data_IF_691669547667
#
_entry.id   IF_691669547667
#
_cell.length_a   1.000
_cell.length_b   1.000
_cell.length_c   1.000
_cell.angle_alpha   90.00
_cell.angle_beta   90.00
_cell.angle_gamma   90.00
#
_symmetry.space_group_name_H-M   'P 1'
#
loop_
_entity.id
_entity.type
_entity.pdbx_description
1 polymer ?
#
# COMPACT_ATOMS: atom_id res chain seq x y z
N UNK A 1 -65.88 18.97 44.86
CA UNK A 1 -65.49 17.69 44.01
C UNK A 1 -64.31 18.57 43.14
N UNK A 2 -64.00 19.60 42.50
CA UNK A 2 -63.25 19.73 41.75
C UNK A 2 -61.87 19.67 42.40
N UNK A 3 -61.76 19.73 43.19
CA UNK A 3 -60.23 19.81 43.86
C UNK A 3 -59.50 18.42 44.20
N UNK A 4 -60.47 17.18 44.60
CA UNK A 4 -59.73 15.94 44.35
C UNK A 4 -59.64 15.66 42.82
N UNK A 5 -59.95 16.08 42.18
CA UNK A 5 -59.51 15.31 40.39
C UNK A 5 -58.25 15.66 39.95
N UNK A 6 -58.31 17.43 40.83
CA UNK A 6 -56.72 17.96 40.24
C UNK A 6 -55.50 17.17 40.80
N UNK A 7 -55.78 17.08 42.44
CA UNK A 7 -54.54 16.47 43.18
C UNK A 7 -54.42 14.93 42.36
N UNK A 8 -55.40 14.40 41.86
CA UNK A 8 -55.06 12.79 41.55
C UNK A 8 -54.42 13.02 40.65
N UNK A 9 -54.79 13.96 39.60
CA UNK A 9 -54.18 14.59 38.33
C UNK A 9 -52.59 14.54 38.44
N UNK A 10 -52.32 15.29 39.58
CA UNK A 10 -50.79 15.81 39.86
C UNK A 10 -50.17 14.58 40.28
N UNK A 11 -50.77 13.85 41.02
CA UNK A 11 -50.42 12.82 41.50
C UNK A 11 -49.75 11.33 40.68
N UNK A 12 -50.87 11.24 39.56
CA UNK A 12 -50.62 10.27 38.54
C UNK A 12 -49.63 10.96 37.57
N UNK A 13 -49.03 11.86 37.36
CA UNK A 13 -48.11 13.16 36.78
C UNK A 13 -47.03 12.62 36.86
N UNK A 14 -46.73 12.93 38.91
CA UNK A 14 -45.95 12.76 39.22
C UNK A 14 -45.26 11.21 39.50
N UNK A 15 -45.93 10.68 39.76
CA UNK A 15 -45.39 8.97 39.56
C UNK A 15 -45.23 8.43 38.09
N UNK A 16 -45.78 8.87 37.30
CA UNK A 16 -45.43 8.50 35.54
C UNK A 16 -43.81 9.29 35.20
N UNK A 17 -43.76 10.73 35.72
CA UNK A 17 -42.00 11.01 35.85
C UNK A 17 -41.36 10.01 36.52
N UNK A 18 -41.47 9.53 37.90
CA UNK A 18 -40.69 8.76 38.47
C UNK A 18 -40.56 7.47 37.72
N UNK A 19 -41.59 6.67 37.34
CA UNK A 19 -41.47 5.79 36.61
C UNK A 19 -40.57 5.86 35.02
N UNK A 20 -40.61 7.05 34.66
CA UNK A 20 -39.68 7.27 33.35
C UNK A 20 -38.38 7.50 34.16
N UNK A 21 -38.17 7.90 34.52
CA UNK A 21 -37.01 8.34 35.44
C UNK A 21 -36.14 7.30 35.94
N UNK A 22 -37.14 6.13 36.90
CA UNK A 22 -36.07 4.86 37.40
C UNK A 22 -36.11 4.23 36.02
N UNK A 23 -37.07 3.99 35.19
CA UNK A 23 -36.33 2.99 33.94
C UNK A 23 -35.75 3.38 32.53
N UNK A 24 -34.93 5.02 32.99
CA UNK A 24 -33.83 5.57 32.36
C UNK A 24 -32.42 5.25 32.90
N UNK A 25 -32.65 5.33 35.04
CA UNK A 25 -31.82 5.11 35.60
C UNK A 25 -31.11 3.40 35.07
N UNK A 26 -31.76 2.52 35.36
CA UNK A 26 -32.33 1.10 35.08
C UNK A 26 -31.04 0.83 33.70
N UNK A 27 -32.08 1.94 32.83
CA UNK A 27 -31.17 1.59 31.28
C UNK A 27 -29.99 1.83 31.02
N UNK A 28 -29.56 2.98 31.85
CA UNK A 28 -28.19 2.92 32.00
C UNK A 28 -27.72 2.75 33.03
N UNK A 29 -28.01 1.69 33.59
CA UNK A 29 -26.88 0.88 34.39
C UNK A 29 -26.74 -0.38 33.83
N UNK A 30 -28.00 -0.74 33.38
CA UNK A 30 -28.03 -2.09 32.74
C UNK A 30 -26.71 -1.75 31.06
N UNK A 31 -26.60 -0.53 30.59
CA UNK A 31 -25.50 -0.06 29.42
C UNK A 31 -24.42 0.09 30.00
N UNK A 32 -24.33 0.60 31.42
CA UNK A 32 -22.82 0.63 32.03
C UNK A 32 -22.11 -0.38 32.40
N UNK A 33 -23.36 -1.39 32.90
CA UNK A 33 -22.84 -3.19 33.30
C UNK A 33 -22.24 -3.92 32.07
N UNK A 34 -23.03 -3.26 30.86
CA UNK A 34 -22.59 -4.23 29.90
C UNK A 34 -21.32 -3.84 28.68
N UNK A 35 -21.07 -2.47 29.13
CA UNK A 35 -19.93 -1.59 28.55
C UNK A 35 -19.07 -2.08 29.16
N UNK A 36 -19.04 -2.29 30.81
CA UNK A 36 -17.79 -2.83 31.87
C UNK A 36 -17.22 -3.86 31.32
N UNK A 37 -18.20 -4.59 31.07
CA UNK A 37 -18.27 -6.32 31.15
C UNK A 37 -17.64 -6.53 29.85
N UNK A 38 -17.69 -5.75 28.88
CA UNK A 38 -17.05 -5.83 27.63
C UNK A 38 -15.65 -5.32 27.65
N UNK A 39 -15.70 -4.16 28.18
CA UNK A 39 -14.20 -3.93 28.51
C UNK A 39 -13.29 -4.89 29.15
N UNK A 40 -13.81 -5.20 30.12
CA UNK A 40 -12.67 -5.91 30.99
C UNK A 40 -12.40 -7.31 30.14
N UNK A 41 -13.80 -8.08 29.09
CA UNK A 41 -13.59 -8.69 28.45
C UNK A 41 -12.18 -8.68 26.97
N UNK A 42 -11.70 -7.69 27.06
CA UNK A 42 -11.14 -7.39 25.64
C UNK A 42 -9.84 -7.04 26.45
N UNK A 43 -9.53 -6.53 27.90
CA UNK A 43 -8.14 -6.60 28.67
C UNK A 43 -7.40 -7.58 28.37
N UNK A 44 -8.03 -9.32 28.02
CA UNK A 44 -7.05 -10.19 28.06
C UNK A 44 -6.25 -10.08 26.82
N UNK A 45 -6.59 -9.31 25.68
CA UNK A 45 -5.67 -9.26 24.75
C UNK A 45 -4.66 -8.41 24.99
N UNK A 46 -4.68 -7.40 25.49
CA UNK A 46 -3.39 -6.34 25.55
C UNK A 46 -2.65 -7.80 27.27
N UNK A 47 -2.70 -8.29 27.55
CA UNK A 47 -1.99 -8.94 28.41
C UNK A 47 -0.71 -10.15 27.87
N UNK A 48 -1.73 -10.34 26.35
CA UNK A 48 -1.47 -11.41 25.39
C UNK A 48 0.11 -10.45 24.58
N UNK A 49 -0.64 -9.32 24.04
CA UNK A 49 0.71 -8.90 23.14
C UNK A 49 0.66 -7.34 23.48
N UNK A 50 0.65 -7.14 24.74
CA UNK A 50 1.54 -5.37 25.12
C UNK A 50 3.09 -6.23 25.58
N UNK A 51 3.53 -6.65 25.09
CA UNK A 51 4.77 -7.18 25.27
C UNK A 51 5.56 -7.69 24.36
N UNK A 52 6.79 -7.89 24.29
CA UNK A 52 7.79 -8.13 23.30
C UNK A 52 7.12 -9.82 22.43
N UNK A 53 7.24 -8.84 20.85
CA UNK A 53 6.50 -9.95 19.95
C UNK A 53 7.89 -11.33 20.41
N UNK A 54 8.67 -11.41 20.75
CA UNK A 54 9.30 -12.81 20.96
C UNK A 54 8.62 -13.85 22.09
N UNK A 55 8.05 -13.07 22.92
CA UNK A 55 7.01 -13.61 23.93
C UNK A 55 5.42 -13.72 23.90
N UNK A 56 5.31 -13.76 22.42
CA UNK A 56 4.10 -13.60 21.87
C UNK A 56 3.93 -15.60 21.50
N UNK A 57 2.44 -16.62 21.53
CA UNK A 57 2.55 -17.38 21.26
C UNK A 57 2.02 -17.76 19.72
N UNK A 58 2.95 -18.75 19.27
CA UNK A 58 2.82 -18.71 17.83
C UNK A 58 1.45 -19.05 17.80
N UNK A 59 1.25 -18.39 16.13
CA UNK A 59 -0.37 -18.22 15.44
C UNK A 59 -0.72 -19.53 14.96
N UNK A 60 -2.07 -19.51 15.01
CA UNK A 60 -2.99 -20.53 13.99
C UNK A 60 -1.93 -20.99 12.56
N UNK A 61 -1.55 -21.99 12.15
CA UNK A 61 -1.02 -21.77 11.04
C UNK A 61 -1.26 -22.88 10.57
N UNK A 62 -1.52 -23.14 9.43
CA UNK A 62 -1.52 -24.16 8.25
C UNK A 62 -0.15 -25.39 8.40
N UNK A 63 0.19 -26.60 8.00
CA UNK A 63 1.42 -27.06 8.53
C UNK A 63 2.24 -26.68 6.92
N UNK A 64 1.24 -26.54 5.92
CA UNK A 64 2.24 -26.05 4.80
C UNK A 64 2.94 -24.79 4.87
N UNK A 65 2.91 -23.92 5.67
CA UNK A 65 3.24 -22.60 6.06
C UNK A 65 4.20 -22.14 7.10
N UNK A 66 3.91 -23.42 7.80
CA UNK A 66 4.87 -23.30 9.05
C UNK A 66 6.32 -23.27 9.06
N UNK A 67 6.95 -24.06 8.28
CA UNK A 67 8.29 -23.72 7.70
C UNK A 67 8.99 -22.32 7.53
N UNK A 68 8.10 -21.73 6.48
CA UNK A 68 8.01 -20.41 6.24
C UNK A 68 7.84 -19.10 6.81
N UNK A 69 6.87 -19.19 7.85
CA UNK A 69 6.33 -18.55 8.69
C UNK A 69 7.68 -17.87 9.26
N UNK A 70 7.05 -16.33 9.70
CA UNK A 70 8.19 -15.45 10.23
C UNK A 70 7.41 -14.43 11.10
N UNK A 71 6.98 -14.23 12.47
CA UNK A 71 6.40 -13.20 13.12
C UNK A 71 6.76 -11.90 12.58
N UNK A 72 5.79 -11.08 12.94
CA UNK A 72 6.05 -9.92 12.41
C UNK A 72 7.05 -9.00 13.01
N UNK A 73 7.29 -8.11 12.40
CA UNK A 73 8.65 -7.10 12.57
C UNK A 73 8.96 -6.09 12.38
N UNK A 74 9.38 -5.07 13.35
CA UNK A 74 9.06 -3.73 12.85
C UNK A 74 10.04 -2.84 11.09
N UNK A 75 9.55 -2.27 10.25
CA UNK A 75 9.98 -1.95 9.36
C UNK A 75 11.58 -1.87 9.62
N UNK A 76 12.54 -2.41 8.56
CA UNK A 76 14.09 -2.32 7.91
C UNK A 76 14.08 -1.28 7.11
N UNK A 77 15.12 -0.46 6.80
CA UNK A 77 15.42 -0.05 5.70
C UNK A 77 15.68 -0.76 4.61
N UNK A 78 15.19 -0.23 3.09
CA UNK A 78 15.09 -1.25 2.33
C UNK A 78 17.04 -1.74 1.59
N UNK A 79 17.28 -2.01 0.82
CA UNK A 79 18.28 -2.54 0.52
C UNK A 79 18.45 -2.02 -1.21
N UNK A 80 19.76 -1.51 -1.36
CA UNK A 80 19.57 -0.83 -2.89
C UNK A 80 21.01 -1.79 -3.43
N UNK A 81 20.43 -2.15 -4.89
CA UNK A 81 21.23 -2.75 -5.69
C UNK A 81 22.99 -2.01 -5.37
N UNK A 82 23.70 -2.82 -6.03
CA UNK A 82 25.28 -2.71 -6.41
C UNK A 82 25.36 -1.64 -7.10
N UNK A 83 24.51 -2.26 -8.66
CA UNK A 83 24.75 -1.43 -9.54
C UNK A 83 23.31 0.31 -9.66
N UNK A 84 22.92 0.68 -8.61
CA UNK A 84 21.94 1.45 -8.12
C UNK A 84 21.84 2.20 -6.60
N UNK A 85 23.02 2.14 -6.12
CA UNK A 85 23.79 2.69 -5.13
C UNK A 85 22.77 3.80 -4.58
N UNK A 86 22.34 4.04 -2.91
CA UNK A 86 21.21 5.44 -2.76
C UNK A 86 22.42 6.72 -2.76
N UNK A 87 21.78 7.50 -3.10
CA UNK A 87 22.25 8.82 -2.93
C UNK A 87 20.70 9.29 -2.94
N UNK A 88 20.97 10.58 -2.03
CA UNK A 88 20.08 11.97 -1.69
C UNK A 88 20.21 12.24 -3.00
N UNK A 89 20.54 13.13 -3.68
CA UNK A 89 19.99 13.47 -5.05
C UNK A 89 19.28 12.68 -5.76
N UNK A 90 19.94 11.00 -6.16
CA UNK A 90 19.26 10.24 -7.01
C UNK A 90 18.01 10.29 -6.06
N UNK A 91 17.65 10.61 -5.46
CA UNK A 91 16.07 9.90 -4.72
C UNK A 91 15.08 11.17 -4.99
N UNK A 92 15.72 12.32 -4.79
CA UNK A 92 15.40 13.83 -5.68
C UNK A 92 14.96 13.78 -6.72
N UNK A 93 16.28 12.98 -7.72
CA UNK A 93 16.05 13.10 -9.12
C UNK A 93 14.53 11.94 -9.64
N UNK A 94 14.76 11.50 -8.76
CA UNK A 94 13.29 10.36 -8.78
C UNK A 94 12.04 10.85 -8.72
N UNK A 95 12.02 11.47 -7.65
CA UNK A 95 10.81 11.91 -7.17
C UNK A 95 10.30 13.02 -8.40
N UNK A 96 11.29 14.25 -8.80
CA UNK A 96 10.58 14.55 -9.67
C UNK A 96 10.46 14.27 -10.90
N UNK A 97 11.32 12.91 -11.70
CA UNK A 97 11.42 12.06 -12.41
C UNK A 97 9.62 11.66 -12.34
N UNK A 98 9.55 10.33 -11.06
CA UNK A 98 8.13 10.64 -10.33
C UNK A 98 6.86 10.97 -10.87
N UNK A 99 7.15 12.49 -10.60
CA UNK A 99 5.80 13.21 -10.84
C UNK A 99 5.52 14.37 -12.21
N UNK A 100 6.73 13.72 -13.00
CA UNK A 100 6.94 14.76 -14.22
C UNK A 100 6.13 14.01 -15.57
N UNK A 101 5.02 14.55 -15.91
CA UNK A 101 4.15 14.61 -17.17
C UNK A 101 4.70 14.42 -18.49
N UNK A 102 5.82 14.37 -18.68
CA UNK A 102 6.84 14.63 -20.27
C UNK A 102 7.08 12.86 -20.33
N UNK A 103 7.27 12.08 -19.00
CA UNK A 103 7.69 10.41 -19.58
C UNK A 103 6.32 10.05 -20.03
N UNK A 104 5.48 10.38 -20.05
CA UNK A 104 4.03 10.14 -20.84
C UNK A 104 3.94 10.71 -22.22
N UNK A 105 3.11 10.23 -23.32
CA UNK A 105 3.19 10.22 -24.57
C UNK A 105 2.41 12.06 -24.83
N UNK A 106 1.14 11.77 -23.89
CA UNK A 106 0.47 13.26 -23.64
C UNK A 106 1.24 14.49 -22.90
N UNK A 107 1.86 14.46 -22.29
CA UNK A 107 2.93 15.12 -21.22
C UNK A 107 1.83 15.49 -20.33
N UNK A 108 0.58 14.35 -19.86
CA UNK A 108 -0.07 14.71 -19.29
C UNK A 108 -0.22 14.11 -17.77
N UNK A 109 0.10 12.60 -18.42
CA UNK A 109 0.07 11.83 -16.98
C UNK A 109 1.52 11.11 -16.51
N UNK A 110 1.78 11.43 -15.07
CA UNK A 110 2.75 10.80 -14.29
C UNK A 110 2.79 9.92 -12.81
N UNK A 111 3.73 9.48 -12.61
CA UNK A 111 3.54 8.17 -12.21
C UNK A 111 2.57 8.36 -10.66
N UNK A 112 2.86 10.08 -10.66
CA UNK A 112 1.73 10.69 -9.29
C UNK A 112 0.32 10.65 -9.24
N UNK A 113 -0.13 10.83 -10.92
CA UNK A 113 -1.68 10.03 -11.15
C UNK A 113 -2.08 8.71 -10.58
N UNK A 114 -1.14 7.85 -10.50
CA UNK A 114 -1.85 6.34 -9.99
C UNK A 114 -1.36 5.83 -8.80
N UNK A 115 0.13 6.89 -8.32
CA UNK A 115 0.64 6.55 -6.95
C UNK A 115 0.57 7.52 -6.38
N UNK A 116 -0.75 8.12 -5.63
CA UNK A 116 -1.00 9.56 -5.13
C UNK A 116 -0.31 9.41 -3.68
N UNK A 117 0.84 9.82 -3.04
CA UNK A 117 0.88 9.77 -1.86
C UNK A 117 0.05 9.97 -0.76
N UNK A 118 -0.71 11.04 -1.32
CA UNK A 118 -2.09 11.39 -0.15
C UNK A 118 -3.06 9.71 -0.17
N UNK A 119 -2.71 8.75 -0.71
CA UNK A 119 -3.95 8.03 -0.98
C UNK A 119 -3.05 6.42 -0.60
N UNK A 120 -2.17 6.25 -0.06
CA UNK A 120 -1.05 5.47 0.40
C UNK A 120 -0.43 4.83 -0.92
N UNK A 121 -0.27 5.57 -2.02
CA UNK A 121 0.31 5.76 -3.46
C UNK A 121 -0.52 4.71 -4.05
N UNK A 122 -1.77 5.41 -3.80
CA UNK A 122 -2.96 4.30 -4.88
C UNK A 122 -3.46 5.57 -5.49
N UNK A 123 -4.99 5.47 -6.24
CA UNK A 123 -5.04 6.76 -6.99
C UNK A 123 -6.70 6.45 -6.30
N UNK A 124 -7.49 5.45 -5.30
CA UNK A 124 -8.50 5.36 -5.10
C UNK A 124 -9.36 5.39 -5.77
N UNK A 125 -9.24 4.84 -7.23
CA UNK A 125 -9.97 4.53 -8.44
C UNK A 125 -10.17 2.47 -8.48
N UNK A 126 -11.24 2.04 -8.80
CA UNK A 126 -11.13 0.75 -9.61
C UNK A 126 -10.15 0.45 -10.56
N UNK A 127 -10.15 1.28 -11.17
CA UNK A 127 -9.09 0.78 -12.39
C UNK A 127 -8.52 2.59 -12.97
N UNK A 128 -7.13 2.92 -12.56
CA UNK A 128 -6.62 4.12 -13.10
C UNK A 128 -6.91 4.57 -14.48
N UNK A 129 -6.98 5.57 -14.77
CA UNK A 129 -7.34 6.56 -16.14
C UNK A 129 -5.65 6.91 -16.65
N UNK A 130 -5.55 6.53 -18.04
CA UNK A 130 -4.56 6.38 -18.45
C UNK A 130 -4.85 7.26 -20.31
N UNK A 131 -3.61 7.09 -20.99
CA UNK A 131 -3.51 7.64 -21.98
C UNK A 131 -5.18 7.89 -22.58
N UNK A 132 -5.43 8.95 -23.49
CA UNK A 132 -7.01 8.89 -23.91
C UNK A 132 -8.18 8.91 -22.85
N UNK A 133 -7.80 8.75 -21.56
CA UNK A 133 -8.79 8.04 -21.14
C UNK A 133 -9.19 6.71 -20.51
N UNK A 134 -8.69 6.17 -21.06
CA UNK A 134 -8.45 4.41 -20.95
C UNK A 134 -8.03 4.25 -19.85
N UNK A 135 -9.10 2.57 -19.67
CA UNK A 135 -8.85 2.38 -18.00
C UNK A 135 -7.62 1.09 -18.27
N UNK A 136 -6.69 1.55 -17.39
CA UNK A 136 -5.82 0.30 -17.09
C UNK A 136 -6.56 -0.94 -16.93
N UNK A 137 -5.52 -2.50 -16.74
CA UNK A 137 -5.87 -3.90 -16.97
C UNK A 137 -6.68 -3.92 -15.48
N UNK A 138 -5.97 -3.75 -14.45
CA UNK A 138 -5.85 -3.76 -13.19
C UNK A 138 -5.60 -2.50 -12.10
N UNK A 139 -5.94 -2.57 -11.14
CA UNK A 139 -5.95 -1.71 -9.77
C UNK A 139 -4.92 -1.09 -9.25
N UNK A 140 -4.67 -0.07 -9.76
CA UNK A 140 -2.92 0.68 -9.19
C UNK A 140 -2.88 0.18 -7.22
N UNK A 141 -1.80 -0.68 -7.03
CA UNK A 141 -1.44 -1.11 -6.10
C UNK A 141 -0.57 0.26 -5.27
N UNK A 142 -0.94 -0.15 -3.78
CA UNK A 142 0.35 1.05 -3.04
C UNK A 142 1.11 0.11 -2.97
N UNK A 143 2.24 0.92 -3.23
CA UNK A 143 3.85 0.41 -3.04
C UNK A 143 4.91 1.04 -2.33
N UNK A 144 3.88 0.98 -1.27
CA UNK A 144 4.69 1.76 -0.32
C UNK A 144 5.65 0.26 0.73
N UNK A 145 5.60 -0.53 0.33
CA UNK A 145 6.37 -2.12 0.58
C UNK A 145 7.25 -2.31 -1.00
N UNK A 146 6.88 -1.61 -1.86
CA UNK A 146 7.73 -2.32 -3.40
C UNK A 146 8.80 -2.93 -3.12
N UNK A 147 9.87 -1.71 -2.77
CA UNK A 147 11.59 -2.34 -2.12
C UNK A 147 11.61 -3.31 -1.84
N UNK A 148 10.96 -4.19 -1.36
CA UNK A 148 10.97 -5.40 -0.25
C UNK A 148 10.16 -6.70 -1.49
N UNK A 149 9.71 -6.29 -2.58
CA UNK A 149 9.27 -7.60 -2.84
C UNK A 149 10.06 -8.01 -3.91
N UNK A 150 10.46 -9.41 -3.98
CA UNK A 150 11.24 -9.68 -5.12
C UNK A 150 11.12 -9.57 -6.56
N UNK A 151 9.65 -9.71 -6.80
CA UNK A 151 8.92 -9.53 -7.79
C UNK A 151 7.59 -8.42 -8.00
N UNK A 152 7.21 -7.54 -8.84
CA UNK A 152 6.61 -6.73 -9.25
C UNK A 152 5.19 -6.73 -9.77
N UNK A 153 4.36 -5.73 -9.49
CA UNK A 153 2.61 -6.03 -10.50
C UNK A 153 2.42 -7.09 -9.68
N UNK A 154 1.23 -7.13 -9.98
CA UNK A 154 -0.07 -8.20 -9.46
C UNK A 154 0.22 -9.58 -9.99
N UNK A 155 1.27 -9.38 -10.89
CA UNK A 155 1.51 -11.06 -12.29
C UNK A 155 2.78 -11.17 -11.67
N UNK A 156 4.13 -10.26 -10.96
CA UNK A 156 5.08 -10.64 -10.79
C UNK A 156 5.91 -10.36 -12.49
N UNK A 157 5.81 -9.94 -13.23
CA UNK A 157 6.13 -9.67 -14.27
C UNK A 157 7.39 -8.96 -14.62
N UNK A 158 7.79 -8.26 -13.16
CA UNK A 158 8.98 -7.05 -13.33
C UNK A 158 9.83 -7.73 -12.13
N UNK A 159 11.39 -7.79 -12.16
CA UNK A 159 12.30 -8.28 -11.40
C UNK A 159 12.92 -6.98 -10.34
N UNK A 160 12.63 -5.87 -10.73
CA UNK A 160 13.02 -5.13 -9.84
C UNK A 160 12.03 -3.77 -9.85
N UNK A 161 12.23 -2.65 -9.42
CA UNK A 161 11.72 -1.21 -9.67
C UNK A 161 12.11 -0.63 -10.67
N UNK A 162 13.09 -1.44 -11.39
CA UNK A 162 13.70 -0.71 -12.49
C UNK A 162 13.29 -0.91 -13.88
N UNK A 163 13.26 -2.15 -13.52
CA UNK A 163 12.30 -2.92 -14.72
C UNK A 163 10.78 -2.62 -14.79
N UNK A 164 10.74 -2.66 -13.49
CA UNK A 164 8.54 -1.98 -13.21
C UNK A 164 8.77 -0.98 -13.79
N UNK A 165 9.16 0.19 -13.29
CA UNK A 165 9.13 1.58 -14.02
C UNK A 165 9.25 1.99 -15.74
N UNK A 166 9.67 0.64 -16.24
CA UNK A 166 9.94 0.72 -17.64
C UNK A 166 8.21 0.28 -18.08
N UNK A 167 7.29 -0.25 -17.03
CA UNK A 167 6.05 -0.98 -17.92
C UNK A 167 5.27 0.07 -18.29
N UNK A 168 4.78 0.78 -17.30
CA UNK A 168 3.71 2.00 -17.37
C UNK A 168 4.41 2.85 -18.40
N UNK A 169 5.77 3.29 -18.55
CA UNK A 169 5.81 4.16 -19.44
C UNK A 169 5.37 3.77 -20.77
N UNK A 170 5.51 2.41 -20.95
CA UNK A 170 4.99 2.09 -22.65
C UNK A 170 3.91 1.62 -22.67
N UNK A 171 3.14 1.13 -21.84
CA UNK A 171 1.76 0.83 -21.73
C UNK A 171 0.84 1.68 -22.26
N UNK A 172 0.13 1.17 -23.62
CA UNK A 172 -0.66 1.86 -23.86
C UNK A 172 -1.74 2.35 -23.74
N UNK A 173 -2.53 1.83 -22.56
CA UNK A 173 -3.15 2.03 -21.84
C UNK A 173 -2.91 3.18 -20.25
N UNK A 174 -1.58 3.01 -20.22
CA UNK A 174 -1.06 3.83 -18.70
C UNK A 174 -0.45 5.24 -19.51
N UNK A 175 0.93 4.95 -19.84
CA UNK A 175 1.87 6.32 -20.02
C UNK A 175 1.44 6.52 -21.63
N UNK A 176 1.51 5.39 -22.71
CA UNK A 176 1.74 5.19 -24.14
C UNK A 176 2.73 5.79 -24.83
N UNK A 177 3.74 5.98 -23.82
CA UNK A 177 5.12 6.40 -24.42
C UNK A 177 5.96 5.68 -25.28
N UNK A 178 7.23 5.79 -26.15
CA UNK A 178 8.31 5.17 -26.27
C UNK A 178 9.10 5.51 -25.24
N UNK A 179 10.05 4.25 -24.94
CA UNK A 179 11.26 4.75 -24.08
C UNK A 179 12.60 5.94 -24.44
N UNK A 180 12.05 5.70 -26.21
CA UNK A 180 13.02 6.63 -26.65
C UNK A 180 12.49 8.39 -26.22
N UNK A 181 11.28 8.29 -26.51
CA UNK A 181 10.23 9.73 -26.51
C UNK A 181 10.47 10.03 -25.12
N UNK A 182 10.32 9.37 -24.41
CA UNK A 182 10.23 9.24 -22.59
C UNK A 182 12.05 10.40 -22.56
N UNK A 183 12.96 9.70 -22.94
CA UNK A 183 13.92 9.95 -22.82
C UNK A 183 14.22 11.45 -23.43
N UNK A 184 14.17 11.80 -24.68
CA UNK A 184 14.23 12.69 -25.46
C UNK A 184 13.12 13.92 -24.62
N UNK A 185 12.30 13.67 -24.32
CA UNK A 185 11.34 14.52 -23.19
C UNK A 185 12.42 14.85 -22.53
N UNK A 186 12.59 14.39 -21.47
CA UNK A 186 13.84 14.37 -20.13
C UNK A 186 15.10 15.49 -21.04
N UNK A 187 15.63 14.98 -21.81
CA UNK A 187 16.67 15.54 -22.31
C UNK A 187 16.69 16.70 -23.13
N UNK A 188 15.24 17.19 -23.29
CA UNK A 188 15.10 18.87 -23.76
C UNK A 188 14.81 19.29 -22.82
N UNK A 189 14.46 19.15 -21.64
CA UNK A 189 14.34 20.08 -20.70
C UNK A 189 15.79 19.86 -19.64
N UNK A 190 16.27 21.14 -19.96
CA UNK A 190 17.47 21.63 -19.52
C UNK A 190 17.86 21.91 -17.79
N UNK A 191 16.76 22.12 -17.08
CA UNK A 191 16.55 21.61 -15.69
C UNK A 191 16.70 20.46 -15.04
N UNK A 192 17.54 19.70 -15.55
CA UNK A 192 17.40 18.11 -15.56
C UNK A 192 18.69 17.89 -15.41
N UNK A 193 19.46 19.03 -16.10
CA UNK A 193 20.95 18.48 -16.76
C UNK A 193 21.96 19.01 -15.37
N UNK A 194 21.69 20.22 -14.12
CA UNK A 194 22.98 19.18 -12.96
C UNK A 194 22.43 18.67 -11.97
N UNK A 195 21.04 17.97 -12.00
CA UNK A 195 20.16 16.69 -11.30
C UNK A 195 21.05 15.59 -11.89
N UNK A 196 20.87 15.12 -13.06
CA UNK A 196 21.52 14.31 -13.72
C UNK A 196 23.08 14.08 -13.16
N UNK A 197 23.45 15.24 -13.59
CA UNK A 197 25.31 15.55 -13.18
C UNK A 197 25.41 15.18 -11.61
N UNK A 198 24.53 15.54 -10.78
CA UNK A 198 24.82 15.59 -9.69
C UNK A 198 24.48 14.04 -9.04
N UNK A 199 23.80 13.29 -9.92
CA UNK A 199 23.04 11.61 -9.28
C UNK A 199 24.12 11.28 -10.34
N UNK A 200 24.62 11.24 -11.11
CA UNK A 200 25.17 10.14 -12.07
C UNK A 200 26.73 10.70 -12.68
N UNK A 201 26.98 11.68 -12.59
CA UNK A 201 28.33 12.36 -13.21
C UNK A 201 29.66 11.83 -12.12
N UNK A 202 30.38 11.43 -13.06
CA UNK A 202 31.62 11.38 -11.80
C UNK A 202 32.47 12.97 -11.51
N UNK A 203 33.61 12.78 -10.22
CA UNK A 203 34.46 14.06 -9.77
C UNK A 203 34.36 15.11 -10.92
N UNK A 204 35.07 14.54 -12.28
CA UNK A 204 35.61 15.62 -13.27
C UNK A 204 34.48 16.49 -13.84
N UNK A 205 33.35 15.51 -14.08
CA UNK A 205 31.79 15.89 -14.68
C UNK A 205 31.29 17.23 -13.53
N UNK A 206 31.43 16.93 -12.48
CA UNK A 206 30.75 17.39 -11.43
C UNK A 206 31.25 19.10 -11.42
N UNK A 207 32.33 19.26 -11.78
CA UNK A 207 33.18 20.90 -11.31
C UNK A 207 32.40 21.86 -11.34
N UNK A 208 32.04 22.08 -12.55
CA UNK A 208 31.86 23.18 -13.53
C UNK A 208 30.25 23.21 -12.04
N UNK A 209 29.48 22.63 -12.73
CA UNK A 209 28.14 22.10 -11.96
C UNK A 209 27.97 22.48 -10.83
N UNK A 210 29.28 22.16 -9.93
CA UNK A 210 29.09 22.29 -8.42
C UNK A 210 29.31 23.91 -7.98
N UNK A 211 30.17 24.32 -9.13
CA UNK A 211 30.39 26.07 -8.51
C UNK A 211 29.09 26.18 -8.79
N UNK A 212 28.14 25.96 -9.88
CA UNK A 212 27.01 27.14 -10.02
C UNK A 212 25.51 26.45 -9.06
N UNK A 213 25.45 25.24 -8.82
CA UNK A 213 24.49 24.96 -8.31
C UNK A 213 25.10 23.84 -6.74
N UNK A 214 25.76 24.69 -5.68
CA UNK A 214 26.32 24.20 -5.02
C UNK A 214 25.22 23.18 -3.69
N UNK A 215 24.52 23.54 -3.83
CA UNK A 215 23.15 23.10 -2.82
C UNK A 215 22.55 21.60 -3.43
N UNK A 216 23.09 21.23 -4.61
CA UNK A 216 22.97 19.95 -5.12
C UNK A 216 24.12 18.61 -4.96
N UNK A 217 25.06 19.40 -4.24
CA UNK A 217 26.15 19.03 -4.27
C UNK A 217 26.39 18.78 -2.05
N UNK A 218 25.99 19.41 -1.31
CA UNK A 218 26.08 20.29 -0.10
C UNK A 218 25.91 18.73 0.67
N UNK A 219 26.81 18.17 1.80
CA UNK A 219 27.18 16.68 2.25
C UNK A 219 25.72 16.95 3.64
N UNK A 220 25.67 17.87 4.15
CA UNK A 220 24.27 17.43 5.10
C UNK A 220 22.75 17.14 4.45
N UNK A 221 23.13 16.00 4.48
CA UNK A 221 21.44 15.38 4.36
C UNK A 221 20.55 15.63 4.74
N UNK A 222 20.28 16.17 5.90
CA UNK A 222 19.05 16.40 6.58
C UNK A 222 18.17 17.59 6.18
N UNK A 223 19.14 18.91 5.87
CA UNK A 223 18.69 20.02 5.16
C UNK A 223 18.69 20.16 3.91
N UNK A 224 19.50 19.36 3.11
CA UNK A 224 19.40 19.01 1.64
C UNK A 224 18.03 18.29 1.42
N UNK A 225 17.33 17.36 2.11
CA UNK A 225 16.40 16.34 2.20
C UNK A 225 15.15 16.69 2.62
N UNK A 226 14.94 18.13 3.36
CA UNK A 226 14.05 18.86 3.59
C UNK A 226 13.72 19.42 2.66
N UNK A 227 14.46 20.16 1.95
CA UNK A 227 14.67 20.95 0.78
C UNK A 227 13.94 20.10 -0.29
N UNK A 228 14.43 18.93 -1.11
CA UNK A 228 13.74 18.28 -1.45
C UNK A 228 12.71 17.82 -1.75
N UNK A 229 12.22 17.44 -0.29
CA UNK A 229 11.00 17.34 -0.26
C UNK A 229 9.85 18.39 -0.39
N UNK A 230 10.01 19.11 -0.19
CA UNK A 230 9.63 20.91 0.04
C UNK A 230 9.57 21.38 -1.90
N UNK A 231 10.21 20.44 -2.35
CA UNK A 231 10.51 21.30 -3.93
C UNK A 231 10.98 22.46 -3.84
N UNK A 232 12.08 23.18 -2.66
CA UNK A 232 12.33 24.24 -2.79
C UNK A 232 13.57 24.30 -3.67
N UNK A 233 14.04 23.54 -4.63
CA UNK A 233 15.38 23.98 -5.12
C UNK A 233 15.62 24.43 -6.50
N UNK A 234 15.54 25.51 -6.59
CA UNK A 234 14.49 26.21 -8.57
C UNK A 234 16.68 25.76 -8.97
N UNK A 235 15.84 25.44 -10.30
CA UNK A 235 17.39 25.92 -11.04
C UNK A 235 16.90 26.78 -12.05
N UNK A 236 17.67 27.62 -12.42
CA UNK A 236 18.24 28.53 -13.12
C UNK A 236 18.54 27.93 -14.89
N UNK A 237 17.25 27.99 -15.40
CA UNK A 237 17.53 27.62 -16.97
C UNK A 237 18.65 28.45 -17.80
N UNK A 238 18.59 29.67 -17.38
CA UNK A 238 19.43 31.17 -18.28
C UNK A 238 20.76 30.68 -17.76
N UNK A 239 21.15 30.73 -16.65
CA UNK A 239 22.31 30.07 -16.12
C UNK A 239 23.02 28.95 -17.09
N UNK A 240 22.07 27.37 -17.04
CA UNK A 240 22.28 26.74 -17.80
C UNK A 240 22.79 27.03 -19.27
N UNK A 241 22.28 28.04 -19.82
CA UNK A 241 22.41 27.98 -21.49
C UNK A 241 23.29 28.79 -21.41
N UNK A 242 24.11 29.64 -20.29
CA UNK A 242 25.36 30.05 -20.94
C UNK A 242 26.39 28.86 -20.22
N UNK A 243 26.17 27.65 -20.13
CA UNK A 243 27.45 27.07 -20.39
C UNK A 243 28.11 26.27 -21.20
N UNK A 244 29.20 25.83 -21.18
CA UNK A 244 30.20 25.79 -22.36
C UNK A 244 29.41 24.35 -22.95
N UNK A 245 29.22 23.93 -24.42
CA UNK A 245 28.23 23.12 -25.02
C UNK A 245 29.43 21.85 -24.96
N UNK A 246 30.12 21.33 -23.99
CA UNK A 246 31.41 20.24 -23.99
C UNK A 246 30.44 19.95 -22.25
N UNK A 247 30.13 21.09 -21.75
CA UNK A 247 29.27 20.69 -20.49
C UNK A 247 27.94 19.95 -20.28
N UNK A 248 26.98 20.83 -21.73
CA UNK A 248 25.53 20.54 -22.25
C UNK A 248 25.81 19.32 -22.82
N UNK A 249 26.66 18.96 -23.39
CA UNK A 249 26.70 17.96 -24.13
C UNK A 249 27.11 16.21 -23.18
N UNK A 250 27.59 16.56 -22.06
CA UNK A 250 27.98 15.70 -21.04
C UNK A 250 26.89 15.60 -20.33
N UNK A 251 26.11 16.34 -19.46
CA UNK A 251 24.73 16.72 -18.96
C UNK A 251 23.94 15.78 -20.18
N UNK A 252 23.83 15.90 -21.43
CA UNK A 252 22.98 15.07 -21.90
C UNK A 252 23.08 13.33 -22.31
N UNK A 253 24.31 13.10 -22.10
CA UNK A 253 24.35 11.59 -22.27
C UNK A 253 24.36 11.04 -20.96
N UNK A 254 23.86 12.04 -19.69
CA UNK A 254 23.83 11.22 -18.63
C UNK A 254 22.46 11.37 -18.40
N UNK A 255 21.71 12.18 -19.23
CA UNK A 255 20.31 11.54 -19.35
C UNK A 255 19.80 10.42 -20.24
N UNK A 256 19.82 9.55 -19.75
CA UNK A 256 19.26 7.90 -21.02
C UNK A 256 18.58 7.27 -19.58
N UNK A 257 17.54 6.47 -20.42
CA UNK A 257 16.62 5.72 -19.70
C UNK A 257 16.84 4.98 -18.44
N UNK A 258 18.31 3.96 -18.40
CA UNK A 258 18.34 3.61 -17.64
C UNK A 258 18.65 4.54 -16.19
N UNK A 259 18.90 5.17 -16.52
CA UNK A 259 19.40 6.70 -15.31
C UNK A 259 18.29 7.14 -15.02
N UNK A 260 17.43 7.44 -15.75
CA UNK A 260 15.98 7.83 -15.33
C UNK A 260 15.15 6.96 -14.75
N UNK A 261 14.40 5.46 -14.54
CA UNK A 261 14.20 4.58 -13.99
C UNK A 261 14.80 4.18 -12.46
N UNK A 262 16.46 4.13 -12.63
CA UNK A 262 17.45 4.01 -11.89
C UNK A 262 16.79 5.25 -10.68
N UNK A 263 16.63 6.71 -11.08
CA UNK A 263 16.48 7.28 -9.74
C UNK A 263 15.11 7.58 -9.83
N UNK A 264 14.07 7.01 -10.64
CA UNK A 264 12.63 6.88 -9.97
C UNK A 264 12.63 5.49 -8.72
N UNK A 265 13.33 4.54 -9.31
CA UNK A 265 13.78 3.22 -7.88
C UNK A 265 14.13 3.62 -6.93
N UNK A 266 14.86 4.27 -6.88
CA UNK A 266 15.86 5.24 -5.88
C UNK A 266 14.88 5.83 -4.59
N UNK A 267 13.93 6.48 -5.31
CA UNK A 267 13.02 7.22 -4.69
C UNK A 267 11.86 6.52 -4.08
N UNK A 268 11.63 5.49 -5.25
CA UNK A 268 10.63 4.17 -4.53
C UNK A 268 11.13 3.94 -2.92
N UNK A 269 12.22 3.39 -2.88
CA UNK A 269 12.69 2.31 -2.04
C UNK A 269 13.13 3.38 -0.49
N UNK A 270 13.84 4.88 -1.28
CA UNK A 270 14.04 5.72 0.50
C UNK A 270 13.35 6.46 0.46
N UNK A 271 11.68 6.72 0.22
CA UNK A 271 10.89 7.87 0.69
C UNK A 271 9.40 7.27 0.62
N UNK A 272 9.09 6.05 -0.23
CA UNK A 272 7.70 5.50 -0.03
C UNK A 272 7.61 4.17 0.95
N UNK A 273 8.35 4.17 1.45
CA UNK A 273 8.39 2.99 2.98
C UNK A 273 7.77 4.23 4.32
N UNK A 274 6.99 3.82 4.72
CA UNK A 274 5.79 4.52 5.84
C UNK A 274 6.92 4.39 7.28
N UNK A 275 7.44 5.00 7.39
CA UNK A 275 8.45 4.74 8.75
C UNK A 275 7.16 5.16 10.37
N UNK A 276 6.21 5.36 10.33
CA UNK A 276 5.31 6.33 11.40
C UNK A 276 3.83 5.15 11.51
N UNK A 277 4.06 4.04 11.20
CA UNK A 277 2.57 3.21 11.10
C UNK A 277 1.82 3.18 12.78
N UNK A 278 0.78 3.03 13.20
CA UNK A 278 0.79 3.03 14.37
C UNK A 278 1.18 1.18 15.13
N UNK A 279 0.76 0.50 13.94
CA UNK A 279 1.65 -1.11 14.42
C UNK A 279 3.21 -0.96 14.58
N UNK A 280 3.97 -0.57 13.30
CA UNK A 280 5.31 -0.10 13.41
C UNK A 280 5.73 0.18 14.97
N UNK A 281 5.19 1.13 15.57
CA UNK A 281 5.50 1.57 16.83
C UNK A 281 4.99 0.99 17.99
N UNK A 282 3.96 0.12 18.05
CA UNK A 282 3.55 -1.30 18.65
C UNK A 282 4.19 -2.08 18.66
N UNK A 283 4.97 -2.65 17.61
CA UNK A 283 5.75 -3.75 17.20
C UNK A 283 7.27 -2.90 18.04
N UNK A 284 7.73 -1.81 18.04
CA UNK A 284 9.11 -1.29 19.11
C UNK A 284 8.50 -0.69 20.09
N UNK A 285 7.78 -1.41 20.65
CA UNK A 285 7.50 -1.36 22.32
C UNK A 285 6.77 -0.52 23.07
N UNK A 286 6.16 0.93 22.08
CA UNK A 286 4.99 1.56 21.83
C UNK A 286 3.58 0.98 22.07
N UNK A 287 3.39 0.02 23.52
CA UNK A 287 2.24 -0.42 23.23
C UNK A 287 0.59 0.26 23.46
N UNK A 288 1.08 1.61 24.27
CA UNK A 288 -0.32 2.03 24.23
C UNK A 288 -0.84 2.58 22.70
N UNK A 289 -0.12 2.20 21.62
CA UNK A 289 -0.55 2.59 20.34
C UNK A 289 -1.82 1.97 19.51
N UNK A 290 -2.01 0.53 19.90
CA UNK A 290 -2.78 -0.18 20.15
C UNK A 290 -4.18 -0.44 20.90
N UNK A 291 -5.27 0.04 20.82
CA UNK A 291 -6.42 -0.06 21.79
C UNK A 291 -7.02 -1.83 21.78
N UNK A 292 -7.08 -1.82 22.88
CA UNK A 292 -7.57 -3.58 22.87
C UNK A 292 -8.82 -4.19 21.83
N UNK A 293 -9.38 -3.26 21.39
CA UNK A 293 -10.26 -3.98 20.76
C UNK A 293 -9.35 -4.00 19.08
N UNK A 294 -8.44 -3.31 18.85
CA UNK A 294 -7.58 -3.33 17.74
C UNK A 294 -6.81 -4.79 18.19
N UNK A 295 -6.03 -5.03 19.61
CA UNK A 295 -5.43 -6.13 20.02
C UNK A 295 -6.19 -7.37 19.63
N UNK A 296 -7.48 -7.12 20.24
CA UNK A 296 -8.23 -8.49 19.28
C UNK A 296 -8.10 -9.00 18.17
N UNK A 297 -8.87 -7.77 17.27
CA UNK A 297 -8.22 -7.73 15.94
C UNK A 297 -6.93 -8.61 15.39
N UNK A 298 -6.09 -7.95 16.16
CA UNK A 298 -4.50 -8.78 15.94
C UNK A 298 -4.86 -10.30 16.48
N UNK A 299 -5.08 -10.65 17.47
CA UNK A 299 -5.63 -12.15 17.72
C UNK A 299 -6.40 -13.05 16.73
N UNK A 300 -7.37 -12.29 15.62
CA UNK A 300 -8.40 -13.04 15.37
C UNK A 300 -7.41 -13.20 14.30
N UNK A 301 -6.80 -12.18 13.49
CA UNK A 301 -5.55 -12.14 12.69
C UNK A 301 -4.94 -13.40 12.89
N UNK A 302 -3.91 -13.33 13.49
CA UNK A 302 -3.07 -14.38 13.92
C UNK A 302 -4.20 -15.92 13.96
N UNK A 303 -5.35 -16.12 14.77
CA UNK A 303 -5.69 -17.45 15.23
C UNK A 303 -6.96 -17.74 14.30
N UNK A 304 -8.00 -17.53 14.84
CA UNK A 304 -9.19 -17.25 14.17
C UNK A 304 -9.22 -17.41 12.48
N UNK A 305 -9.09 -16.19 12.07
CA UNK A 305 -8.87 -15.51 10.74
C UNK A 305 -7.86 -16.09 10.17
N UNK A 306 -6.68 -16.86 10.25
CA UNK A 306 -6.22 -17.85 9.54
C UNK A 306 -5.16 -17.01 8.71
N UNK A 307 -5.11 -15.36 9.17
CA UNK A 307 -4.49 -14.79 7.63
C UNK A 307 -3.05 -14.61 7.95
N UNK A 308 -2.31 -15.17 9.10
CA UNK A 308 -1.14 -15.22 9.24
C UNK A 308 -0.34 -16.42 8.58
N UNK A 309 -1.20 -17.04 7.72
CA UNK A 309 -1.00 -17.99 6.65
C UNK A 309 -0.54 -17.47 5.00
N UNK A 310 -0.65 -16.09 4.88
CA UNK A 310 -0.21 -15.31 4.01
C UNK A 310 0.13 -14.06 4.28
N UNK A 311 0.22 -13.16 5.14
CA UNK A 311 -0.14 -12.14 5.63
C UNK A 311 1.24 -12.01 6.88
N UNK A 312 2.37 -12.24 6.88
CA UNK A 312 3.40 -12.07 7.77
C UNK A 312 4.37 -11.90 7.27
N UNK A 313 5.40 -11.68 8.46
CA UNK A 313 6.45 -10.91 8.49
C UNK A 313 6.55 -9.12 8.46
N UNK A 314 8.13 -8.37 8.35
CA UNK A 314 7.67 -6.91 8.05
C UNK A 314 6.85 -6.45 7.34
N UNK A 315 6.81 -7.30 6.00
CA UNK A 315 6.13 -6.92 5.52
C UNK A 315 4.29 -7.20 5.02
N UNK A 316 3.83 -7.98 5.72
CA UNK A 316 2.51 -8.57 6.07
C UNK A 316 2.32 -8.44 4.51
N UNK A 317 3.33 -9.82 3.87
CA UNK A 317 3.10 -10.40 3.03
C UNK A 317 4.22 -11.31 2.81
N UNK A 318 4.13 -12.84 2.44
CA UNK A 318 4.67 -13.86 1.93
C UNK A 318 5.50 -13.98 0.98
N UNK A 319 4.95 -12.90 0.28
CA UNK A 319 6.02 -12.63 -1.09
C UNK A 319 5.31 -13.76 -2.32
N UNK A 320 4.71 -14.35 -2.33
CA UNK A 320 4.31 -15.47 -3.15
C UNK A 320 2.61 -15.26 -3.84
N UNK A 321 2.37 -15.98 -4.34
CA UNK A 321 1.36 -15.80 -5.50
C UNK A 321 0.38 -16.79 -5.33
N UNK A 322 -1.26 -16.58 -4.85
CA UNK A 322 -2.27 -17.27 -4.18
C UNK A 322 -3.73 -17.07 -5.45
N UNK A 323 -4.58 -18.04 -5.75
CA UNK A 323 -5.79 -18.07 -6.33
C UNK A 323 -7.14 -17.60 -5.24
N UNK A 324 -7.50 -16.48 -4.79
CA UNK A 324 -8.34 -16.54 -3.89
C UNK A 324 -9.51 -16.50 -4.55
N UNK A 325 -9.94 -17.15 -5.93
CA UNK A 325 -11.51 -17.27 -6.42
C UNK A 325 -11.50 -16.02 -7.54
N UNK A 326 -11.15 -14.76 -7.71
CA UNK A 326 -10.93 -13.58 -8.39
C UNK A 326 -10.73 -13.62 -9.80
N UNK A 327 -10.12 -14.84 -10.27
CA UNK A 327 -9.90 -14.67 -11.69
C UNK A 327 -10.98 -14.25 -12.93
N UNK A 328 -12.23 -14.70 -12.34
CA UNK A 328 -13.57 -14.55 -13.14
C UNK A 328 -13.27 -15.69 -14.08
N UNK A 329 -12.76 -16.55 -14.26
CA UNK A 329 -12.45 -17.49 -15.50
C UNK A 329 -13.55 -17.93 -16.71
N UNK A 330 -13.51 -17.46 -17.71
CA UNK A 330 -14.98 -18.41 -18.77
C UNK A 330 -15.67 -16.67 -18.41
N UNK A 331 -15.30 -15.76 -17.46
CA UNK A 331 -16.43 -14.40 -17.70
C UNK A 331 -15.49 -13.46 -18.04
N UNK A 332 -16.69 -12.27 -18.22
CA UNK A 332 -16.26 -10.96 -18.65
C UNK A 332 -15.07 -10.17 -18.31
N UNK A 333 -15.08 -10.39 -17.04
CA UNK A 333 -13.72 -9.87 -15.85
C UNK A 333 -12.71 -10.61 -15.92
N UNK A 334 -12.54 -11.87 -16.86
CA UNK A 334 -11.40 -12.74 -16.62
C UNK A 334 -10.15 -11.88 -16.75
N UNK A 335 -9.47 -12.67 -15.41
CA UNK A 335 -8.07 -12.09 -15.29
C UNK A 335 -7.18 -13.53 -15.35
N UNK A 336 -6.08 -13.99 -15.91
CA UNK A 336 -5.60 -14.69 -15.79
C UNK A 336 -4.14 -15.05 -14.78
N UNK A 337 -3.64 -13.67 -14.65
CA UNK A 337 -2.87 -13.46 -13.05
C UNK A 337 -1.36 -13.96 -14.01
N UNK A 338 -1.02 -14.65 -12.83
CA UNK A 338 0.47 -15.04 -13.00
C UNK A 338 0.40 -15.77 -14.34
N UNK A 339 -0.30 -16.73 -14.69
CA UNK A 339 -0.37 -17.82 -16.03
C UNK A 339 -0.16 -16.67 -17.01
N UNK A 340 -0.16 -15.30 -16.89
CA UNK A 340 0.38 -14.88 -18.39
C UNK A 340 1.96 -14.17 -18.27
N UNK A 341 2.37 -15.00 -17.32
CA UNK A 341 4.01 -14.17 -17.29
C UNK A 341 4.62 -15.58 -17.13
N UNK A 342 4.14 -16.67 -16.54
CA UNK A 342 4.75 -18.29 -16.42
C UNK A 342 4.60 -19.05 -17.60
N UNK A 343 3.10 -18.86 -18.23
CA UNK A 343 2.55 -20.02 -19.18
C UNK A 343 2.50 -21.54 -18.11
N UNK A 344 2.34 -21.53 -16.35
CA UNK A 344 2.11 -22.62 -16.24
C UNK A 344 0.42 -22.54 -15.82
N UNK A 345 0.11 -23.66 -16.44
CA UNK A 345 -1.35 -23.73 -16.15
C UNK A 345 -1.83 -23.93 -14.12
N UNK A 346 -0.88 -24.35 -13.79
CA UNK A 346 -0.95 -24.53 -12.27
C UNK A 346 -1.08 -23.02 -11.61
N UNK A 347 -0.45 -21.52 -12.31
CA UNK A 347 -0.46 -20.58 -11.79
C UNK A 347 -1.82 -20.17 -12.39
N UNK A 348 -3.01 -20.22 -12.99
CA UNK A 348 -4.28 -19.36 -13.43
C UNK A 348 -4.81 -19.13 -12.56
N UNK A 349 -5.20 -17.85 -12.56
CA UNK A 349 -5.60 -16.88 -11.64
C UNK A 349 -5.21 -16.66 -10.63
N UNK A 350 -4.14 -17.01 -9.93
CA UNK A 350 -2.96 -16.35 -8.67
C UNK A 350 -2.72 -15.08 -8.79
N UNK A 351 -2.31 -14.26 -8.18
CA UNK A 351 -1.91 -12.94 -7.50
C UNK A 351 -1.37 -13.36 -6.84
N UNK A 352 -0.35 -12.11 -6.94
CA UNK A 352 1.07 -11.85 -5.53
C UNK A 352 -0.09 -11.16 -4.29
N UNK A 353 0.71 -11.99 -3.20
CA UNK A 353 0.08 -11.04 -1.92
C UNK A 353 0.27 -9.96 -1.59
N UNK A 354 -0.52 -8.77 -1.55
CA UNK A 354 0.04 -7.66 -1.31
C UNK A 354 0.07 -7.49 -0.04
N UNK A 355 0.99 -6.25 0.66
CA UNK A 355 1.35 -5.38 1.61
C UNK A 355 0.11 -5.30 1.97
N UNK A 356 -0.25 -5.77 3.52
CA UNK A 356 -1.63 -4.94 4.20
C UNK A 356 -0.82 -3.48 4.72
N UNK A 357 0.34 -3.08 4.93
CA UNK A 357 0.63 -1.82 5.08
C UNK A 357 -0.46 -0.64 4.62
N UNK A 358 -0.29 0.28 5.81
CA UNK A 358 -1.70 1.41 5.05
C UNK A 358 -2.88 1.01 4.54
N UNK A 359 -3.19 -0.72 4.39
CA UNK A 359 -4.10 -0.62 3.85
C UNK A 359 -5.54 -0.33 3.63
N UNK A 360 -5.70 0.51 4.94
CA UNK A 360 -6.92 1.12 5.14
C UNK A 360 -7.17 2.33 4.53
N UNK A 361 -6.15 2.80 3.49
CA UNK A 361 -5.87 4.36 2.47
C UNK A 361 -5.66 3.92 1.40
N UNK A 362 -5.49 2.50 1.38
CA UNK A 362 -5.35 1.72 -0.29
C UNK A 362 -6.66 1.61 -0.89
N UNK A 363 -7.84 1.47 -0.73
CA UNK A 363 -9.07 1.37 -0.93
C UNK A 363 -9.45 1.73 -2.40
N UNK A 364 -10.17 1.45 -3.70
CA UNK A 364 -10.64 -0.18 -3.72
C UNK A 364 -9.48 -1.45 -3.54
N UNK A 365 -9.99 -2.14 -3.29
CA UNK A 365 -9.11 -3.72 -3.15
C UNK A 365 -9.24 -4.72 -4.01
N UNK A 366 -8.05 -5.57 -4.46
CA UNK A 366 -7.58 -6.61 -4.52
C UNK A 366 -7.34 -6.08 -6.40
N UNK A 367 -6.53 -6.73 -7.07
CA UNK A 367 -6.49 -6.82 -8.47
C UNK A 367 -7.11 -6.20 -9.04
N UNK A 368 -8.92 -6.29 -9.08
CA UNK A 368 -9.41 -5.64 -9.63
C UNK A 368 -10.30 -4.49 -9.22
N UNK A 369 -9.76 -4.30 -7.87
CA UNK A 369 -10.46 -2.77 -7.52
C UNK A 369 -12.09 -3.26 -7.38
N UNK A 370 -12.37 -4.48 -6.87
CA UNK A 370 -13.95 -4.82 -6.68
C UNK A 370 -14.34 -4.70 -5.37
N UNK A 371 -13.46 -4.34 -4.04
CA UNK A 371 -13.93 -4.35 -3.11
C UNK A 371 -14.02 -2.86 -2.57
N UNK A 372 -14.85 -1.88 -2.22
CA UNK A 372 -14.95 -0.39 -2.05
C UNK A 372 -14.49 -0.10 -0.72
N UNK A 373 -14.52 -1.35 0.13
CA UNK A 373 -14.61 -1.17 1.61
C UNK A 373 -13.77 -2.56 2.33
N UNK A 374 -12.62 -2.23 3.48
CA UNK A 374 -12.05 -3.50 3.92
C UNK A 374 -13.45 -4.71 4.33
N UNK A 375 -14.32 -4.18 5.38
CA UNK A 375 -15.44 -5.31 5.97
C UNK A 375 -16.28 -6.06 4.65
N UNK A 376 -16.03 -5.29 3.42
CA UNK A 376 -16.19 -6.33 1.93
C UNK A 376 -14.98 -7.29 1.79
N UNK A 377 -13.83 -7.04 1.84
CA UNK A 377 -12.74 -7.92 1.89
C UNK A 377 -12.88 -9.11 2.82
N UNK A 378 -12.88 -8.70 3.98
CA UNK A 378 -13.04 -9.77 5.63
C UNK A 378 -14.29 -10.76 5.41
N UNK A 379 -15.29 -10.09 4.51
CA UNK A 379 -16.63 -11.35 4.65
C UNK A 379 -16.49 -11.50 3.65
N UNK A 380 -15.90 -11.60 2.48
CA UNK A 380 -15.43 -12.31 1.30
C UNK A 380 -14.60 -13.55 1.81
N UNK A 381 -13.68 -13.21 2.55
CA UNK A 381 -12.50 -14.45 3.10
C UNK A 381 -13.07 -15.12 4.34
N UNK A 382 -14.36 -14.34 5.16
CA UNK A 382 -15.07 -15.09 6.07
C UNK A 382 -16.44 -16.27 5.35
N UNK A 383 -16.69 -15.72 4.27
CA UNK A 383 -17.89 -16.67 3.34
C UNK A 383 -16.50 -17.96 2.31
N UNK A 384 -15.13 -17.64 3.02
CA UNK A 384 -14.28 -18.31 1.82
C UNK A 384 -13.87 -18.66 0.45
N UNK A 385 -14.51 -17.16 0.10
CA UNK A 385 -14.66 -16.62 -1.36
C UNK A 385 -15.05 -18.10 -2.26
N UNK A 386 -16.69 -18.27 -2.26
CA UNK A 386 -16.91 -19.35 -3.02
C UNK A 386 -16.95 -18.99 -4.71
N UNK A 387 -16.36 -19.60 -5.39
CA UNK A 387 -16.20 -19.86 -7.01
C UNK A 387 -17.37 -20.06 -6.95
N UNK A 388 -17.98 -19.68 -8.27
CA UNK A 388 -18.76 -20.52 -9.12
C UNK A 388 -18.60 -21.14 -10.82
N UNK A 389 -17.99 -21.90 -11.13
CA UNK A 389 -17.95 -22.07 -12.12
C UNK A 389 -18.38 -21.97 -13.29
N UNK A 390 -18.21 -21.42 -14.23
CA UNK A 390 -19.27 -20.87 -15.61
C UNK A 390 -19.00 -22.09 -16.27
N UNK A 391 -20.58 -22.13 -16.46
CA UNK A 391 -21.18 -23.56 -17.73
C UNK A 391 -20.46 -23.39 -18.67
N UNK A 392 -19.77 -24.91 -19.03
CA UNK A 392 -19.07 -25.00 -20.16
C UNK A 392 -17.11 -25.37 -19.57
N UNK A 393 -17.24 -24.82 -18.52
CA UNK A 393 -15.35 -24.63 -18.28
C UNK A 393 -15.04 -26.00 -17.20
N UNK A 394 -16.05 -26.82 -16.99
CA UNK A 394 -15.58 -27.59 -16.11
C UNK A 394 -14.42 -28.94 -16.34
N UNK A 395 -14.08 -29.15 -17.53
CA UNK A 395 -13.33 -29.84 -17.96
C UNK A 395 -12.47 -28.76 -18.35
N UNK A 396 -12.17 -27.52 -18.73
CA UNK A 396 -10.67 -27.06 -19.08
C UNK A 396 -9.73 -27.62 -18.18
N UNK A 397 -8.90 -27.65 -18.42
CA UNK A 397 -7.34 -27.59 -18.27
C UNK A 397 -6.88 -26.36 -17.56
N UNK A 398 -7.16 -25.95 -17.77
CA UNK A 398 -7.15 -24.27 -17.41
C UNK A 398 -7.89 -23.87 -16.18
N UNK A 399 -8.56 -24.14 -15.62
CA UNK A 399 -9.78 -24.43 -15.02
C UNK A 399 -9.19 -23.69 -13.72
N UNK A 400 -8.97 -22.62 -13.35
CA UNK A 400 -8.00 -22.18 -11.74
C UNK A 400 -8.79 -22.70 -10.66
N UNK A 401 -7.86 -23.30 -9.80
CA UNK A 401 -8.36 -24.39 -8.09
C UNK A 401 -7.91 -22.93 -7.60
N UNK A 402 -8.94 -22.80 -6.63
CA UNK A 402 -8.68 -22.33 -5.67
C UNK A 402 -7.84 -22.70 -4.56
N UNK A 403 -6.91 -21.67 -4.21
CA UNK A 403 -6.10 -21.90 -2.87
C UNK A 403 -6.40 -22.67 -1.72
N UNK A 404 -5.77 -23.63 -0.80
CA UNK A 404 -6.70 -24.71 0.09
C UNK A 404 -6.32 -23.75 1.11
N UNK A 405 -5.60 -22.97 1.56
CA UNK A 405 -5.43 -21.76 2.58
C UNK A 405 -6.76 -21.06 2.44
N UNK A 406 -7.55 -20.99 1.26
CA UNK A 406 -8.64 -20.33 1.56
C UNK A 406 -10.11 -21.03 1.90
N UNK A 407 -10.32 -21.08 3.16
CA UNK A 407 -11.47 -21.42 3.95
C UNK A 407 -11.89 -20.84 4.56
N UNK A 408 -13.48 -21.30 5.05
CA UNK A 408 -15.25 -20.34 5.36
C UNK A 408 -14.32 -20.28 6.99
N UNK A 409 -14.25 -18.94 7.18
CA UNK A 409 -13.68 -18.94 8.95
C UNK A 409 -14.81 -18.89 10.05
N UNK A 410 -16.06 -18.73 9.86
CA UNK A 410 -16.95 -18.65 10.91
C UNK A 410 -16.81 -17.52 11.99
N UNK A 411 -16.55 -15.82 11.55
CA UNK A 411 -16.46 -15.00 12.11
C UNK A 411 -17.66 -14.57 12.61
N UNK A 412 -17.79 -14.44 13.92
CA UNK A 412 -19.11 -13.31 13.73
C UNK A 412 -18.97 -11.84 13.52
N UNK A 413 -20.23 -11.29 13.77
CA UNK A 413 -20.10 -9.91 13.91
C UNK A 413 -18.98 -9.18 13.85
N UNK A 414 -18.86 -9.34 15.30
CA UNK A 414 -17.93 -8.52 16.39
C UNK A 414 -16.69 -8.96 16.30
N UNK A 415 -16.31 -10.07 15.86
CA UNK A 415 -14.57 -10.20 15.67
C UNK A 415 -14.31 -9.87 13.82
N UNK A 416 -15.46 -9.62 13.21
CA UNK A 416 -15.04 -9.00 11.73
C UNK A 416 -15.13 -7.42 12.07
N UNK A 417 -15.50 -6.42 12.82
CA UNK A 417 -15.58 -5.06 13.70
C UNK A 417 -13.99 -5.13 14.06
N UNK A 418 -13.58 -6.17 14.62
CA UNK A 418 -12.41 -6.39 15.45
C UNK A 418 -11.22 -6.17 14.52
N UNK A 419 -11.53 -7.18 13.40
CA UNK A 419 -10.53 -7.39 12.49
C UNK A 419 -10.31 -6.39 11.71
N UNK A 420 -11.07 -5.63 11.68
CA UNK A 420 -11.22 -4.69 10.75
C UNK A 420 -9.99 -2.99 11.32
N UNK A 421 -10.90 -3.35 12.99
CA UNK A 421 -10.34 -2.71 13.57
C UNK A 421 -8.83 -2.54 13.39
N UNK A 422 -7.86 -3.36 13.87
CA UNK A 422 -6.68 -4.32 13.53
C UNK A 422 -5.84 -3.77 12.39
N UNK A 423 -6.77 -3.89 11.02
CA UNK A 423 -6.38 -3.51 9.82
C UNK A 423 -6.37 -2.19 9.27
N UNK A 424 -6.62 -1.62 10.04
CA UNK A 424 -7.00 -0.27 9.86
C UNK A 424 -5.70 0.53 10.86
N UNK A 425 -4.65 -0.29 11.63
CA UNK A 425 -3.77 0.55 12.49
C UNK A 425 -2.46 -0.17 11.89
N UNK A 426 -3.13 -1.05 10.27
CA UNK A 426 -1.25 -1.20 9.63
C UNK A 426 -0.99 0.15 8.87
#
# INVERSE_FOLDING_TARGET
MKTNKILAILLGLSLACIVALLAKFVSQSETNTASNQSEQNLSKYRALYARPVSEWDKPKLDESVVKEWREFEPFKEPSFPANNAYSDIKAFLGLRLFKDPRLSKSGQISCQNCHNQELAFTDGLKLSYGHDRQRGRRNAPNIQMAAFFDELFWDGRAKSLEEQALGPITDPKEMANSLENAQNAIKNATEYYPLFIAAFGDESEQGLWKKHFPQLFEQNATKRLRSFLRDEIKIDKNLIAKFPSQELETARKLININNIVKAIATYERSFVVPKNSRFNAFLNGDYRFLSDKELWGLDIFRNKGECMNCHYGAMLSDNKYHNIGLSFYGRKLQDLGRYEVTKNPADVGKFKTPSLVSVSRSAPYMHGGLFPHLIGVINMYNAGFPVAVEKGTENDPLLPKTDPLIKKLNLTRDEILALEAFLKSL
#
